data_IF_173769020927
#
_entry.id   IF_173769020927
#
_cell.length_a   1.000
_cell.length_b   1.000
_cell.length_c   1.000
_cell.angle_alpha   90.00
_cell.angle_beta   90.00
_cell.angle_gamma   90.00
#
_symmetry.space_group_name_H-M   'P 1'
#
loop_
_entity.id
_entity.type
_entity.pdbx_description
1 polymer ?
#
# COMPACT_ATOMS: atom_id res chain seq x y z
N UNK A 1 -14.22 18.47 -6.69
CA UNK A 1 -14.33 18.72 -4.96
C UNK A 1 -13.34 19.12 -4.59
N UNK A 2 -12.76 20.00 -3.81
CA UNK A 2 -11.94 20.68 -3.37
C UNK A 2 -10.74 19.49 -3.35
N UNK A 3 -9.44 19.83 -2.96
CA UNK A 3 -8.29 18.70 -2.84
C UNK A 3 -8.17 18.34 -1.09
N UNK A 4 -8.54 19.59 -0.50
CA UNK A 4 -8.25 19.03 1.16
C UNK A 4 -9.67 18.48 1.56
N UNK A 5 -10.76 18.26 0.98
CA UNK A 5 -12.51 17.23 1.24
C UNK A 5 -11.77 16.08 0.76
N UNK A 6 -10.95 15.88 -0.76
CA UNK A 6 -10.32 14.35 -0.70
C UNK A 6 -9.07 13.96 0.32
N UNK A 7 -7.94 14.84 0.59
CA UNK A 7 -7.33 14.15 1.62
C UNK A 7 -7.88 14.11 3.03
N UNK A 8 -8.91 15.10 3.49
CA UNK A 8 -10.09 13.96 4.82
C UNK A 8 -10.55 13.03 4.43
N UNK A 9 -11.31 12.92 3.49
CA UNK A 9 -12.04 11.45 3.30
C UNK A 9 -10.98 10.42 3.15
N UNK A 10 -9.74 10.68 2.81
CA UNK A 10 -8.87 9.69 2.60
C UNK A 10 -8.08 8.96 3.83
N UNK A 11 -8.03 10.44 4.33
CA UNK A 11 -6.39 10.18 6.04
C UNK A 11 -7.16 10.25 6.92
N UNK A 12 -8.79 11.04 7.47
CA UNK A 12 -10.09 10.49 8.23
C UNK A 12 -10.18 9.35 8.76
N UNK A 13 -9.84 7.92 8.70
CA UNK A 13 -10.53 7.51 9.48
C UNK A 13 -10.20 6.41 10.75
N UNK A 14 -10.66 7.23 11.87
CA UNK A 14 -10.70 6.30 13.67
C UNK A 14 -9.29 6.81 14.25
N UNK A 15 -9.12 7.92 14.53
CA UNK A 15 -7.82 8.41 15.73
C UNK A 15 -8.66 8.17 17.11
N UNK A 16 -7.86 6.47 16.91
CA UNK A 16 -8.21 5.76 18.31
C UNK A 16 -6.52 6.32 18.88
N UNK A 17 -6.42 7.25 19.83
CA UNK A 17 -5.08 7.61 20.11
C UNK A 17 -4.09 6.86 20.99
N UNK A 18 -4.45 5.41 20.92
CA UNK A 18 -3.60 4.66 21.64
C UNK A 18 -2.82 3.80 20.27
N UNK A 19 -3.33 3.83 19.19
CA UNK A 19 -2.86 3.05 18.06
C UNK A 19 -1.67 3.29 17.48
N UNK A 20 -0.61 2.40 16.90
CA UNK A 20 0.59 2.77 16.02
C UNK A 20 0.58 3.14 14.73
N UNK A 21 0.31 4.68 14.40
CA UNK A 21 0.14 4.50 13.07
C UNK A 21 1.44 3.71 11.67
N UNK A 22 0.71 3.33 10.55
CA UNK A 22 1.48 2.57 9.96
C UNK A 22 1.12 2.51 8.06
N UNK A 23 2.02 2.76 7.31
CA UNK A 23 1.68 2.95 6.31
C UNK A 23 2.61 1.00 5.69
N UNK A 24 2.15 0.42 5.08
CA UNK A 24 2.76 -0.38 4.08
C UNK A 24 3.01 -0.16 3.10
N UNK A 25 3.98 -0.49 2.58
CA UNK A 25 4.88 -0.66 0.94
C UNK A 25 5.18 -1.86 0.30
N UNK A 26 4.60 -2.22 -0.68
CA UNK A 26 4.55 -3.38 -0.84
C UNK A 26 5.01 -4.28 -1.93
N UNK A 27 4.88 -5.03 -2.96
CA UNK A 27 4.76 -5.51 -4.01
C UNK A 27 3.96 -6.56 -4.13
N UNK A 28 3.07 -7.06 -3.63
CA UNK A 28 1.90 -8.17 -3.32
C UNK A 28 2.41 -9.36 -3.55
N UNK A 29 3.63 -9.52 -2.90
CA UNK A 29 3.40 -11.40 -2.99
C UNK A 29 2.83 -12.25 -2.20
N UNK A 30 2.65 -13.06 -2.08
CA UNK A 30 1.65 -14.18 -1.16
C UNK A 30 1.99 -13.72 0.30
N UNK A 31 2.99 -13.62 0.77
CA UNK A 31 3.52 -13.51 1.85
C UNK A 31 3.90 -11.86 2.05
N UNK A 32 3.23 -10.84 1.42
CA UNK A 32 3.13 -9.63 1.81
C UNK A 32 1.31 -10.05 2.21
N UNK A 33 0.64 -10.50 1.53
CA UNK A 33 -1.12 -10.42 1.61
C UNK A 33 -1.44 -11.28 2.69
N UNK A 34 -0.15 -12.08 2.84
CA UNK A 34 -0.68 -12.21 4.69
C UNK A 34 -0.33 -11.62 5.76
N UNK A 35 0.64 -10.58 5.89
CA UNK A 35 1.12 -9.65 6.21
C UNK A 35 0.44 -8.48 6.44
N UNK A 36 -0.40 -7.93 5.48
CA UNK A 36 -1.37 -7.44 5.18
C UNK A 36 -2.93 -7.69 6.17
N UNK A 37 -2.95 -8.78 5.76
CA UNK A 37 -3.86 -9.26 6.57
C UNK A 37 -3.80 -9.42 8.19
N UNK A 38 -2.72 -9.85 8.07
CA UNK A 38 -2.72 -10.12 9.68
C UNK A 38 -2.75 -8.42 10.33
N UNK A 39 -2.19 -7.69 9.78
CA UNK A 39 -2.02 -6.33 10.32
C UNK A 39 -3.07 -5.56 10.53
N UNK A 40 -4.07 -5.63 9.17
CA UNK A 40 -4.99 -4.72 9.39
C UNK A 40 -5.92 -5.09 10.27
N UNK A 41 -5.83 -6.19 11.02
CA UNK A 41 -6.98 -7.14 12.54
C UNK A 41 -5.92 -6.78 13.98
N UNK A 42 -4.79 -6.37 13.87
CA UNK A 42 -4.25 -5.83 14.86
C UNK A 42 -4.76 -4.75 15.30
N UNK A 43 -5.50 -4.97 17.03
CA UNK A 43 -6.44 -3.54 17.42
C UNK A 43 -5.30 -2.64 17.86
N UNK A 44 -3.95 -2.73 17.56
CA UNK A 44 -2.75 -1.74 18.41
C UNK A 44 -1.98 -0.82 17.07
N UNK A 45 -2.36 -1.46 15.59
CA UNK A 45 -1.75 -0.95 14.81
C UNK A 45 -2.94 0.00 13.78
N UNK A 46 -2.79 1.03 13.66
CA UNK A 46 -3.93 1.89 12.51
C UNK A 46 -3.20 2.02 11.00
N UNK A 47 -3.68 0.86 10.34
CA UNK A 47 -3.13 1.31 8.80
C UNK A 47 -3.76 2.06 8.47
N UNK A 48 -2.67 2.97 7.93
CA UNK A 48 -3.41 4.25 7.48
C UNK A 48 -3.13 4.68 5.65
N UNK A 49 -2.55 3.59 5.01
CA UNK A 49 -2.42 3.81 3.84
C UNK A 49 -1.24 2.80 3.26
N UNK A 50 -2.04 1.65 1.71
CA UNK A 50 -0.84 1.01 1.57
C UNK A 50 -0.51 1.10 0.18
N UNK A 51 0.36 0.63 -0.34
CA UNK A 51 1.34 1.55 -1.41
C UNK A 51 1.50 0.17 -2.20
N UNK A 52 1.53 0.47 -3.51
CA UNK A 52 2.23 -1.21 -4.17
C UNK A 52 3.33 -0.29 -5.09
N UNK A 53 4.60 -1.30 -5.10
CA UNK A 53 5.75 -0.71 -5.59
C UNK A 53 5.91 -2.07 -6.85
N UNK A 54 6.20 -1.31 -7.99
CA UNK A 54 6.34 -2.84 -8.83
C UNK A 54 8.37 -3.58 -8.39
N UNK A 55 8.16 -4.54 -9.10
CA UNK A 55 9.44 -5.08 -8.93
C UNK A 55 9.77 -6.06 -10.41
N UNK A 56 10.90 -6.84 -10.46
CA UNK A 56 10.79 -7.33 -11.81
C UNK A 56 9.93 -8.70 -11.90
N UNK A 57 9.15 -8.84 -10.77
CA UNK A 57 7.67 -9.87 -10.44
C UNK A 57 6.76 -9.37 -10.83
N UNK A 58 6.36 -8.35 -10.12
CA UNK A 58 5.01 -8.02 -10.22
C UNK A 58 4.75 -6.47 -10.86
N UNK A 59 3.86 -6.26 -11.19
CA UNK A 59 3.55 -4.65 -11.77
C UNK A 59 2.29 -4.00 -10.62
N UNK A 60 2.80 -2.76 -10.15
CA UNK A 60 2.11 -1.76 -9.32
C UNK A 60 0.40 -2.32 -9.10
N UNK A 61 0.28 -1.96 -10.50
CA UNK A 61 -1.61 -1.83 -10.96
C UNK A 61 -2.27 -3.26 -10.27
N UNK A 62 -1.46 -4.50 -10.78
CA UNK A 62 -2.01 -5.84 -10.34
C UNK A 62 -2.16 -5.78 -8.82
N UNK A 63 -0.94 -5.53 -7.89
CA UNK A 63 -0.78 -5.66 -6.97
C UNK A 63 -1.74 -4.87 -6.47
N UNK A 64 -1.97 -3.91 -6.61
CA UNK A 64 -2.95 -2.87 -6.09
C UNK A 64 -4.40 -3.36 -6.32
N UNK A 65 -4.93 -4.02 -7.37
CA UNK A 65 -5.91 -4.63 -7.26
C UNK A 65 -5.62 -6.20 -6.50
N UNK A 66 -4.76 -6.61 -5.99
CA UNK A 66 -4.80 -7.64 -5.27
C UNK A 66 -4.73 -7.42 -4.24
N UNK A 67 -4.59 -6.13 -3.53
CA UNK A 67 -5.00 -5.82 -2.32
C UNK A 67 -6.10 -5.18 -2.09
N UNK A 68 -6.83 -4.74 -3.08
CA UNK A 68 -8.67 -4.13 -2.90
C UNK A 68 -9.33 -5.21 -2.66
N UNK A 69 -8.76 -6.35 -3.54
CA UNK A 69 -9.54 -7.66 -3.08
C UNK A 69 -9.60 -8.21 -2.07
N UNK A 70 -8.11 -8.06 -1.39
CA UNK A 70 -7.91 -8.62 0.06
C UNK A 70 -8.76 -8.27 0.60
N UNK A 71 -9.13 -6.92 1.13
CA UNK A 71 -9.63 -5.79 1.61
C UNK A 71 -11.03 -6.22 1.51
N UNK A 72 -11.64 -6.52 0.62
CA UNK A 72 -12.94 -6.83 0.48
C UNK A 72 -13.15 -8.33 1.37
N UNK A 73 -12.27 -9.24 0.29
CA UNK A 73 -12.69 -10.72 1.22
C UNK A 73 -12.59 -10.86 3.10
N UNK A 74 -12.14 -10.14 3.40
CA UNK A 74 -11.47 -9.65 4.78
C UNK A 74 -12.93 -9.09 5.51
N UNK A 75 -13.65 -8.76 4.70
CA UNK A 75 -14.41 -7.67 5.35
C UNK A 75 -14.03 -6.18 5.61
N UNK A 76 -13.07 -5.81 5.51
CA UNK A 76 -12.29 -4.43 6.55
C UNK A 76 -13.22 -3.69 6.64
N UNK A 77 -13.97 -3.10 7.52
CA UNK A 77 -14.51 -2.12 7.57
C UNK A 77 -14.00 -0.75 7.40
N UNK A 78 -12.59 -0.55 7.53
CA UNK A 78 -12.34 0.77 7.58
C UNK A 78 -11.93 1.12 5.84
N UNK A 79 -11.97 2.12 5.41
CA UNK A 79 -11.56 2.30 4.78
C UNK A 79 -9.80 3.06 4.33
N UNK A 80 -9.40 1.93 3.77
CA UNK A 80 -8.02 2.26 3.57
C UNK A 80 -7.33 2.76 2.15
N UNK A 81 -6.80 3.63 2.04
CA UNK A 81 -6.41 3.95 0.83
C UNK A 81 -5.28 3.11 -0.17
N UNK A 82 -5.67 2.74 -1.20
CA UNK A 82 -4.55 1.94 -2.01
C UNK A 82 -4.24 2.31 -3.02
N UNK A 83 -2.70 2.59 -3.04
CA UNK A 83 -2.47 3.65 -4.52
C UNK A 83 -1.42 2.62 -5.03
N UNK A 84 -1.11 3.02 -6.44
CA UNK A 84 -0.53 2.15 -6.97
C UNK A 84 1.06 3.16 -7.41
N UNK A 85 2.26 2.65 -7.08
CA UNK A 85 3.34 3.39 -7.06
C UNK A 85 4.25 2.81 -8.40
N UNK A 86 5.76 3.26 -8.50
CA UNK A 86 6.37 3.57 -9.57
C UNK A 86 6.94 2.21 -9.72
N UNK A 87 6.78 1.61 -11.01
CA UNK A 87 6.60 -0.19 -11.69
C UNK A 87 8.12 -0.44 -11.96
N UNK A 88 9.14 0.53 -11.57
CA UNK A 88 10.62 0.16 -12.21
C UNK A 88 11.68 1.16 -10.87
N UNK A 89 12.51 0.03 -10.59
CA UNK A 89 13.65 0.57 -9.38
C UNK A 89 14.54 1.89 -10.18
N UNK A 90 14.51 2.73 -9.38
CA UNK A 90 14.86 4.31 -9.41
C UNK A 90 16.63 4.26 -11.01
N UNK A 91 17.40 3.35 -10.49
CA UNK A 91 18.65 3.59 -11.15
C UNK A 91 19.01 2.27 -12.31
N UNK A 92 17.91 1.38 -12.03
CA UNK A 92 18.03 0.82 -13.79
C UNK A 92 16.61 -0.01 -14.29
N UNK A 93 15.77 1.38 -14.58
CA UNK A 93 14.59 1.19 -15.44
C UNK A 93 14.42 0.20 -16.64
N UNK A 94 15.72 -0.51 -16.80
CA UNK A 94 15.98 -1.67 -17.93
C UNK A 94 15.64 -3.05 -17.70
N UNK A 95 15.73 -3.35 -16.17
CA UNK A 95 15.44 -4.78 -16.16
C UNK A 95 14.53 -5.42 -15.88
N UNK A 96 13.92 -6.70 -16.29
CA UNK A 96 13.28 -6.79 -16.24
C UNK A 96 12.74 -8.47 -16.70
N UNK A 97 12.59 -9.54 -15.69
CA UNK A 97 12.36 -10.99 -15.97
C UNK A 97 11.35 -11.23 -16.84
N UNK A 98 11.74 -12.33 -17.40
CA UNK A 98 11.15 -13.31 -18.96
C UNK A 98 9.25 -12.98 -18.28
N UNK A 99 8.71 -12.60 -19.31
CA UNK A 99 7.19 -12.55 -19.09
C UNK A 99 6.32 -13.75 -18.50
N UNK A 100 6.98 -14.88 -19.15
CA UNK A 100 6.88 -16.33 -18.32
C UNK A 100 6.67 -16.17 -16.71
N UNK A 101 8.07 -15.45 -16.42
CA UNK A 101 7.80 -15.43 -14.65
C UNK A 101 7.15 -14.57 -14.22
N UNK A 102 6.43 -13.23 -15.01
CA UNK A 102 5.69 -12.36 -14.41
C UNK A 102 4.32 -12.76 -13.87
N UNK A 103 3.57 -13.63 -15.06
CA UNK A 103 2.06 -14.50 -15.05
C UNK A 103 1.09 -15.22 -13.75
N UNK A 104 1.96 -15.29 -12.97
CA UNK A 104 1.68 -16.10 -11.49
C UNK A 104 1.15 -15.49 -10.73
N UNK A 105 1.82 -14.30 -10.11
CA UNK A 105 1.43 -12.99 -8.70
C UNK A 105 0.51 -12.21 -9.55
N UNK A 106 0.60 -11.59 -10.98
CA UNK A 106 -0.24 -10.44 -10.83
C UNK A 106 -2.14 -11.05 -11.67
N UNK A 107 -2.08 -12.47 -11.38
CA UNK A 107 -3.55 -13.11 -11.66
C UNK A 107 -3.49 -13.99 -9.97
N UNK A 108 -2.94 -13.80 -8.88
CA UNK A 108 -2.87 -14.69 -7.51
C UNK A 108 -4.34 -14.87 -7.10
N UNK A 109 -4.96 -13.77 -7.50
CA UNK A 109 -6.75 -13.39 -6.99
C UNK A 109 -7.14 -13.01 -7.73
N UNK A 110 -7.11 -13.64 -9.18
CA UNK A 110 -7.82 -13.26 -10.44
C UNK A 110 -8.67 -14.94 -10.79
N UNK A 111 -8.05 -15.54 -10.23
CA UNK A 111 -8.48 -17.20 -10.21
C UNK A 111 -9.66 -17.81 -9.51
N UNK A 112 -10.93 -18.21 -9.80
CA UNK A 112 -12.03 -18.16 -8.89
C UNK A 112 -11.39 -19.25 -7.28
N UNK A 113 -10.94 -17.99 -6.48
CA UNK A 113 -10.83 -18.69 -5.31
C UNK A 113 -12.54 -19.32 -4.70
N UNK A 114 -12.22 -20.94 -3.86
CA UNK A 114 -13.47 -21.36 -3.10
C UNK A 114 -14.06 -19.96 -2.14
N UNK A 115 -13.17 -18.86 -1.65
CA UNK A 115 -13.68 -17.74 -1.09
C UNK A 115 -15.25 -17.26 -1.44
N UNK A 116 -16.35 -17.51 -0.76
CA UNK A 116 -17.24 -16.68 -1.25
C UNK A 116 -17.52 -15.52 -1.78
N UNK A 117 -17.57 -15.28 -3.07
CA UNK A 117 -17.85 -13.88 -3.93
C UNK A 117 -19.20 -13.25 -3.38
N UNK A 118 -19.33 -13.59 -2.23
CA UNK A 118 -20.00 -12.37 -1.47
C UNK A 118 -19.62 -11.22 -0.76
N UNK A 119 -19.42 -10.26 -1.97
CA UNK A 119 -19.38 -9.12 -2.13
C UNK A 119 -19.14 -8.25 -3.30
N UNK A 120 -19.61 -9.01 -4.67
CA UNK A 120 -19.95 -8.19 -5.70
C UNK A 120 -20.08 -6.65 -5.66
N UNK A 121 -20.29 -5.67 -4.72
CA UNK A 121 -20.74 -4.55 -5.02
C UNK A 121 -20.02 -3.49 -3.97
N UNK A 122 -18.70 -3.90 -3.36
CA UNK A 122 -17.78 -3.01 -2.61
C UNK A 122 -17.29 -2.99 -3.91
N UNK A 123 -17.41 -1.15 -4.73
CA UNK A 123 -16.44 -0.68 -5.54
C UNK A 123 -15.17 0.02 -4.63
N UNK A 124 -13.93 -0.62 -4.34
CA UNK A 124 -12.94 -0.49 -3.55
C UNK A 124 -12.49 0.13 -4.27
N UNK A 125 -12.39 1.42 -4.99
CA UNK A 125 -10.93 1.90 -6.19
C UNK A 125 -10.54 2.43 -5.27
N UNK A 126 -9.27 2.32 -5.93
CA UNK A 126 -7.89 2.82 -5.82
C UNK A 126 -8.09 3.94 -5.48
N UNK A 127 -6.81 4.71 -4.47
CA UNK A 127 -6.60 6.27 -3.79
C UNK A 127 -6.35 6.97 -5.31
N UNK A 128 -7.07 8.31 -5.49
CA UNK A 128 -6.98 9.02 -6.21
C UNK A 128 -5.04 9.61 -6.44
N UNK A 129 -4.57 9.46 -5.85
CA UNK A 129 -3.41 9.51 -5.51
C UNK A 129 -2.21 8.22 -5.79
N UNK A 130 -0.87 8.92 -6.53
CA UNK A 130 -0.36 8.03 -6.63
C UNK A 130 0.65 7.61 -5.02
N UNK A 131 1.25 6.25 -5.01
CA UNK A 131 2.08 6.42 -4.08
C UNK A 131 2.70 7.08 -3.09
N UNK A 132 3.88 7.67 -4.00
CA UNK A 132 4.73 8.34 -3.65
C UNK A 132 3.78 9.97 -2.83
N UNK A 133 2.59 10.40 -3.14
CA UNK A 133 2.23 11.27 -2.95
C UNK A 133 1.04 11.08 -1.92
N UNK A 134 1.00 9.78 -1.60
CA UNK A 134 0.24 9.29 -1.05
C UNK A 134 0.99 9.11 0.12
N UNK A 135 2.31 8.88 0.26
CA UNK A 135 3.37 8.18 1.26
C UNK A 135 3.53 10.19 2.04
N UNK A 136 3.46 10.78 1.09
CA UNK A 136 4.07 12.43 1.80
C UNK A 136 3.02 12.64 2.39
N UNK A 137 1.44 12.56 1.72
CA UNK A 137 0.29 13.48 2.43
C UNK A 137 -0.19 13.37 3.38
N UNK A 138 0.00 11.61 3.68
CA UNK A 138 -0.08 10.73 5.00
C UNK A 138 0.95 10.92 5.62
N UNK A 139 2.32 10.92 5.75
CA UNK A 139 3.09 11.61 6.34
C UNK A 139 3.42 12.81 6.77
N UNK A 140 2.69 13.94 5.78
CA UNK A 140 2.44 15.47 6.05
C UNK A 140 1.52 15.67 7.11
N UNK A 141 0.06 14.91 6.88
CA UNK A 141 -1.34 15.60 7.73
C UNK A 141 -0.88 14.24 8.76
N UNK A 142 -0.30 13.61 9.17
CA UNK A 142 -0.61 12.51 10.60
C UNK A 142 0.04 13.66 11.48
N UNK A 143 -1.06 13.25 13.07
CA UNK A 143 -0.28 14.10 14.18
C UNK A 143 0.61 13.61 14.81
N UNK A 144 1.16 12.10 14.70
CA UNK A 144 2.05 11.31 15.22
C UNK A 144 2.74 10.94 14.03
N UNK A 145 4.17 11.07 14.46
CA UNK A 145 5.06 10.40 13.50
C UNK A 145 4.38 8.54 13.01
N UNK A 146 5.02 8.63 11.86
CA UNK A 146 4.36 7.00 11.36
C UNK A 146 4.98 6.20 10.53
N UNK A 147 4.77 4.73 11.07
CA UNK A 147 5.86 3.71 10.99
C UNK A 147 5.50 3.21 9.63
N UNK A 148 6.77 2.81 8.76
CA UNK A 148 6.60 2.36 7.47
C UNK A 148 6.98 0.88 7.18
N UNK A 149 6.43 0.22 7.30
CA UNK A 149 6.37 -1.54 6.35
C UNK A 149 7.00 -1.87 5.13
N UNK A 150 8.10 -1.73 5.02
CA UNK A 150 8.53 -1.77 3.65
C UNK A 150 8.83 -3.12 3.16
N UNK A 151 7.84 -4.22 2.15
CA UNK A 151 7.78 -5.48 2.03
C UNK A 151 8.16 -5.48 0.51
N UNK A 152 8.04 -4.48 -0.18
CA UNK A 152 8.98 -4.44 -1.20
C UNK A 152 10.30 -3.96 -1.50
N UNK A 153 10.12 -3.12 -2.74
CA UNK A 153 11.45 -2.40 -2.59
C UNK A 153 11.39 -1.08 -2.08
N UNK A 154 12.67 -0.66 -1.96
CA UNK A 154 12.16 0.73 -1.50
C UNK A 154 12.26 1.71 -2.20
N UNK A 155 11.50 1.87 -3.31
CA UNK A 155 11.72 2.49 -5.36
C UNK A 155 10.69 3.78 -4.77
N UNK A 156 10.07 3.80 -3.85
CA UNK A 156 8.50 4.75 -3.51
C UNK A 156 8.98 5.44 -2.68
N UNK A 157 9.68 4.63 -1.38
CA UNK A 157 10.11 5.33 -0.23
C UNK A 157 11.20 6.62 -0.33
N UNK A 158 11.96 6.30 -1.28
CA UNK A 158 13.42 6.90 -1.64
C UNK A 158 12.93 7.99 -2.87
N UNK A 159 11.81 7.90 -3.53
CA UNK A 159 11.29 8.63 -4.23
C UNK A 159 10.59 9.62 -3.22
N UNK A 160 9.93 9.05 -2.72
CA UNK A 160 9.45 10.31 -1.79
C UNK A 160 10.01 11.67 -0.68
N UNK A 161 11.19 10.42 -0.50
CA UNK A 161 12.06 11.45 0.43
C UNK A 161 12.97 12.31 -0.23
N UNK A 162 13.21 11.57 -1.66
CA UNK A 162 14.06 12.77 -2.50
C UNK A 162 13.00 13.81 -3.02
N UNK A 163 11.50 13.89 -3.20
CA UNK A 163 11.13 14.65 -3.44
C UNK A 163 10.87 15.70 -2.34
N UNK A 164 10.79 15.60 -1.23
CA UNK A 164 10.31 16.42 -0.36
C UNK A 164 11.02 15.82 0.99
N UNK A 165 12.21 16.38 1.96
CA UNK A 165 12.93 16.14 2.71
C UNK A 165 12.04 16.58 3.68
N UNK A 166 11.30 17.42 3.69
CA UNK A 166 10.37 18.04 5.15
C UNK A 166 9.51 16.84 5.77
N UNK A 167 9.37 15.47 5.23
CA UNK A 167 9.17 14.38 5.84
C UNK A 167 9.55 13.27 5.95
N UNK A 168 10.85 13.79 6.67
CA UNK A 168 11.66 12.74 6.79
C UNK A 168 11.50 12.46 8.90
N UNK A 169 11.39 14.05 9.53
CA UNK A 169 10.88 13.79 10.77
C UNK A 169 9.52 13.32 11.09
N UNK A 170 8.76 12.74 10.19
CA UNK A 170 7.61 12.53 10.30
C UNK A 170 7.17 11.08 10.24
N UNK A 171 8.69 10.35 9.86
CA UNK A 171 8.62 8.82 9.97
C UNK A 171 9.37 8.61 11.48
N UNK A 172 8.27 7.34 11.73
CA UNK A 172 8.53 7.11 12.99
C UNK A 172 9.80 5.75 12.80
N UNK A 173 9.42 4.82 12.81
CA UNK A 173 9.89 3.64 12.38
C UNK A 173 9.97 2.97 11.16
N UNK A 174 11.19 2.63 10.03
CA UNK A 174 11.33 2.65 8.69
C UNK A 174 11.36 0.98 9.20
N UNK A 175 10.45 -0.12 9.15
CA UNK A 175 10.67 -1.45 8.78
C UNK A 175 11.36 -1.81 7.32
N UNK A 176 11.95 -3.15 7.58
CA UNK A 176 12.56 -3.93 5.71
C UNK A 176 12.55 -4.87 6.16
N UNK A 177 12.03 -5.57 5.28
CA UNK A 177 12.12 -7.34 4.74
C UNK A 177 12.93 -7.22 3.03
N UNK A 178 13.61 -7.29 3.50
CA UNK A 178 15.31 -7.25 2.44
C UNK A 178 16.45 -7.63 2.75
N UNK A 179 17.48 -8.24 1.79
CA UNK A 179 18.77 -7.98 2.18
C UNK A 179 19.51 -6.99 1.48
#
# INVERSE_FOLDING_TARGET
MPVEQLIENCLNNNSNSNRRPLIIDTDADVDDLWAIHYLVNVPTIDVLAITTVGNAFSGPFYSASNILRLLDLIGCKNHIPVAYGLSLPLLSPGWKLPDTMLNGINTYLTAPTCLNQSAANIFIQPSPFEAVELIKLTLKYSIKPVDILVLGTMTNIAAAITEDRSIIPKIGTLYFSGQ
#
